data_IF_573175381542
#
_entry.id   IF_573175381542
#
_cell.length_a   1.000
_cell.length_b   1.000
_cell.length_c   1.000
_cell.angle_alpha   90.00
_cell.angle_beta   90.00
_cell.angle_gamma   90.00
#
_symmetry.space_group_name_H-M   'P 1'
#
loop_
_entity.id
_entity.type
_entity.pdbx_description
1 polymer ?
#
# COMPACT_ATOMS: atom_id res chain seq x y z
N UNK A 1 -10.12 -0.16 -7.05
CA UNK A 1 -10.28 1.69 -6.33
C UNK A 1 -9.50 1.95 -5.14
N UNK A 2 -8.59 3.03 -5.46
CA UNK A 2 -7.68 3.81 -4.58
C UNK A 2 -8.36 4.09 -3.15
N UNK A 3 -8.20 4.05 -1.90
CA UNK A 3 -8.12 4.47 -1.10
C UNK A 3 -7.71 6.19 -0.39
N UNK A 4 -8.29 6.74 -0.99
CA UNK A 4 -7.56 8.41 -0.54
C UNK A 4 -6.69 8.57 -1.46
N UNK A 5 -5.53 9.27 -0.81
CA UNK A 5 -4.34 9.07 -0.62
C UNK A 5 -3.03 8.67 -0.06
N UNK A 6 -3.60 7.31 0.27
CA UNK A 6 -3.00 6.39 1.09
C UNK A 6 -2.12 5.77 0.43
N UNK A 7 -2.01 5.61 -0.47
CA UNK A 7 -0.91 4.98 -2.08
C UNK A 7 -1.63 3.45 -1.83
N UNK A 8 -2.59 3.14 -1.45
CA UNK A 8 -3.27 1.91 -1.16
C UNK A 8 -4.85 1.93 -2.05
N UNK A 9 -4.67 0.65 -2.41
CA UNK A 9 -6.13 -0.11 -3.20
C UNK A 9 -6.59 -0.86 -2.36
N UNK A 10 -8.39 -0.91 -2.20
CA UNK A 10 -8.49 -1.63 -1.65
C UNK A 10 -8.64 -3.21 -1.43
N UNK A 11 -8.77 -3.51 -2.75
CA UNK A 11 -7.59 -5.16 -2.83
C UNK A 11 -6.13 -4.98 -4.04
N UNK A 12 -5.38 -5.44 -3.54
CA UNK A 12 -3.65 -5.15 -4.32
C UNK A 12 -4.13 -6.10 -5.62
N UNK A 13 -3.47 -5.94 -6.55
CA UNK A 13 -3.46 -7.14 -7.62
C UNK A 13 -2.78 -8.61 -7.60
N UNK A 14 -2.32 -8.59 -6.93
CA UNK A 14 -1.46 -10.08 -6.58
C UNK A 14 -2.30 -10.03 -4.71
N UNK A 15 -1.85 -11.20 -4.47
CA UNK A 15 -1.86 -11.52 -3.12
C UNK A 15 -1.14 -11.26 -2.18
N UNK A 16 -1.30 -10.09 -1.48
CA UNK A 16 -0.04 -9.67 -0.47
C UNK A 16 -0.61 -9.97 0.89
N UNK A 17 0.15 -9.59 1.94
CA UNK A 17 0.44 -9.75 3.43
C UNK A 17 -1.00 -8.66 3.80
N UNK A 18 -1.47 -7.87 3.14
CA UNK A 18 -2.24 -6.85 3.41
C UNK A 18 -3.64 -7.72 2.77
N UNK A 19 -3.38 -8.38 1.70
CA UNK A 19 -5.19 -9.17 1.85
C UNK A 19 -5.39 -10.10 2.80
N UNK A 20 -3.80 -10.90 3.06
CA UNK A 20 -4.55 -12.05 3.98
C UNK A 20 -4.74 -11.32 5.73
N UNK A 21 -4.15 -10.43 6.38
CA UNK A 21 -4.42 -9.46 7.06
C UNK A 21 -5.77 -8.69 7.17
N UNK A 22 -6.44 -8.47 5.59
CA UNK A 22 -7.68 -7.52 5.98
C UNK A 22 -8.50 -8.79 6.12
N UNK A 23 -8.24 -10.14 5.71
CA UNK A 23 -9.47 -11.00 6.00
C UNK A 23 -8.81 -11.67 7.52
N UNK A 24 -8.24 -12.15 8.17
CA UNK A 24 -8.31 -11.89 9.53
C UNK A 24 -9.04 -10.68 10.04
N UNK A 25 -8.63 -9.97 9.88
CA UNK A 25 -9.14 -8.16 10.39
C UNK A 25 -10.92 -8.34 10.25
N UNK A 26 -11.61 -8.80 9.33
CA UNK A 26 -13.04 -8.81 9.15
C UNK A 26 -13.45 -10.05 10.26
N UNK A 27 -12.98 -11.01 9.77
CA UNK A 27 -12.71 -12.42 10.95
C UNK A 27 -13.09 -11.70 12.58
N UNK A 28 -12.02 -10.99 12.99
CA UNK A 28 -11.43 -10.47 14.18
C UNK A 28 -12.64 -9.38 14.39
N UNK A 29 -13.22 -8.53 13.53
CA UNK A 29 -13.97 -7.38 13.67
C UNK A 29 -15.49 -8.06 14.08
N UNK A 30 -15.56 -9.22 13.21
CA UNK A 30 -17.15 -10.38 13.27
C UNK A 30 -17.29 -11.09 14.86
N UNK A 31 -16.13 -10.98 15.03
CA UNK A 31 -16.23 -11.98 16.63
C UNK A 31 -16.11 -11.12 17.72
N UNK A 32 -15.45 -9.95 17.71
CA UNK A 32 -16.06 -8.96 18.06
C UNK A 32 -17.53 -8.57 18.66
N UNK A 33 -17.82 -8.13 17.61
CA UNK A 33 -19.23 -7.47 17.31
C UNK A 33 -19.85 -8.94 18.01
N UNK A 34 -19.93 -10.15 17.61
CA UNK A 34 -20.23 -11.17 18.16
C UNK A 34 -20.22 -12.01 19.97
N UNK A 35 -19.18 -10.80 20.38
CA UNK A 35 -18.62 -10.58 21.75
C UNK A 35 -18.14 -12.24 21.94
N UNK A 36 -17.21 -12.99 20.80
CA UNK A 36 -16.14 -14.24 21.28
C UNK A 36 -15.08 -13.44 21.31
N UNK A 37 -14.47 -13.22 22.78
CA UNK A 37 -13.32 -12.96 23.12
C UNK A 37 -11.98 -13.58 22.39
N UNK A 38 -12.35 -14.86 22.68
CA UNK A 38 -11.29 -15.82 22.30
C UNK A 38 -10.95 -15.73 20.63
N UNK A 39 -11.86 -15.97 19.99
CA UNK A 39 -12.01 -16.21 18.51
C UNK A 39 -11.29 -14.24 18.12
N UNK A 40 -12.03 -13.61 18.87
CA UNK A 40 -11.42 -12.08 18.42
C UNK A 40 -10.15 -12.04 18.28
N UNK A 41 -9.63 -12.58 20.01
CA UNK A 41 -8.20 -12.76 20.12
C UNK A 41 -7.13 -13.13 19.36
N UNK A 42 -7.61 -14.18 18.97
CA UNK A 42 -7.11 -15.50 17.96
C UNK A 42 -6.64 -14.65 16.56
N UNK A 43 -7.63 -14.30 16.08
CA UNK A 43 -7.52 -13.19 14.65
C UNK A 43 -6.59 -12.27 14.99
N UNK A 44 -7.15 -11.82 16.00
CA UNK A 44 -6.35 -10.11 16.14
C UNK A 44 -4.72 -10.67 16.50
N UNK A 45 -4.48 -11.70 16.27
CA UNK A 45 -3.25 -11.83 16.61
C UNK A 45 -2.33 -12.49 15.40
N UNK A 46 -3.52 -12.83 14.94
CA UNK A 46 -2.91 -13.64 12.96
C UNK A 46 -2.30 -12.57 12.38
N UNK A 47 -3.67 -11.35 12.51
CA UNK A 47 -3.58 -10.31 11.54
C UNK A 47 -2.13 -9.61 12.02
N UNK A 48 -1.92 -9.42 13.32
CA UNK A 48 -0.93 -8.67 13.99
C UNK A 48 0.89 -9.62 13.19
N UNK A 49 1.14 -10.60 13.42
CA UNK A 49 1.85 -11.61 12.96
C UNK A 49 2.05 -11.48 11.66
N UNK A 50 1.05 -11.44 10.61
CA UNK A 50 0.99 -11.30 9.13
C UNK A 50 1.58 -9.97 8.37
N UNK A 51 0.49 -8.40 9.54
CA UNK A 51 0.84 -7.26 9.00
C UNK A 51 0.54 -6.20 10.33
N UNK A 52 1.83 -6.01 11.12
CA UNK A 52 1.25 -5.36 12.25
C UNK A 52 0.63 -4.28 12.06
N UNK A 53 1.27 -3.68 11.18
CA UNK A 53 -0.03 -1.65 10.95
C UNK A 53 -1.33 -2.11 11.09
N UNK A 54 -1.87 -2.80 10.03
CA UNK A 54 -3.20 -3.20 10.04
C UNK A 54 -3.89 -4.16 10.93
N UNK A 55 -2.95 -5.00 11.16
CA UNK A 55 -3.52 -5.34 12.87
C UNK A 55 -3.58 -4.48 13.93
N UNK A 56 -2.98 -3.45 14.17
CA UNK A 56 -3.62 -2.21 14.99
C UNK A 56 -4.40 -1.62 14.70
N UNK A 57 -4.59 -1.16 13.62
CA UNK A 57 -5.77 -0.24 13.21
C UNK A 57 -6.78 -1.18 12.83
N UNK A 58 -6.83 -2.47 12.91
CA UNK A 58 -8.70 -3.34 13.33
C UNK A 58 -8.78 -3.50 14.54
N UNK A 59 -7.83 -3.54 15.20
CA UNK A 59 -8.20 -4.27 16.94
C UNK A 59 -8.28 -2.43 17.52
N UNK A 60 -7.58 -1.70 16.88
CA UNK A 60 -8.45 -0.62 17.73
C UNK A 60 -9.83 -0.41 17.03
N UNK A 61 -10.24 -0.73 16.00
CA UNK A 61 -11.69 -0.49 15.38
C UNK A 61 -12.24 -1.83 16.41
N UNK A 62 -12.00 -2.82 16.56
CA UNK A 62 -12.72 -3.56 17.05
C UNK A 62 -13.00 -3.65 18.56
N UNK A 63 -12.20 -2.64 19.10
CA UNK A 63 -12.19 -2.48 20.27
C UNK A 63 -13.38 -1.11 20.70
N UNK A 64 -12.85 -0.39 20.14
CA UNK A 64 -13.99 0.99 19.21
C UNK A 64 -15.29 0.35 19.42
N UNK A 65 -15.91 -0.71 18.91
CA UNK A 65 -16.66 -1.07 18.34
C UNK A 65 -17.61 -1.73 19.67
N UNK A 66 -17.07 -2.41 20.03
CA UNK A 66 -17.00 -3.26 21.39
C UNK A 66 -17.25 -2.50 22.62
N UNK A 67 -16.64 -0.95 22.96
CA UNK A 67 -16.91 -0.17 23.53
C UNK A 67 -18.36 0.75 23.31
N UNK A 68 -18.79 1.11 22.22
CA UNK A 68 -19.95 1.98 21.57
C UNK A 68 -20.92 0.67 22.05
N UNK A 69 -21.14 -0.65 21.49
CA UNK A 69 -22.08 -1.53 21.65
C UNK A 69 -22.34 -1.80 23.25
N UNK A 70 -21.49 -1.98 23.59
CA UNK A 70 -21.80 -2.14 25.48
C UNK A 70 -22.41 -0.89 26.17
N UNK A 71 -22.27 0.78 25.20
CA UNK A 71 -22.60 1.70 25.81
C UNK A 71 -23.94 1.83 25.51
N UNK A 72 -24.15 0.97 24.47
CA UNK A 72 -26.03 1.39 23.92
C UNK A 72 -26.62 0.48 24.85
N UNK A 73 -26.17 -0.64 25.69
CA UNK A 73 -26.33 -1.65 25.96
C UNK A 73 -26.84 -1.23 27.53
N UNK A 74 -25.82 -0.72 28.11
CA UNK A 74 -26.20 0.43 29.50
C UNK A 74 -26.07 1.44 29.47
N UNK A 75 -27.57 2.13 29.62
CA UNK A 75 -27.70 3.64 30.01
C UNK A 75 -27.17 4.07 30.76
N UNK A 76 -25.72 5.19 30.12
CA UNK A 76 -25.02 5.95 31.12
C UNK A 76 -24.19 5.65 31.95
N UNK A 77 -23.11 5.83 31.75
CA UNK A 77 -21.81 5.82 32.26
C UNK A 77 -20.19 6.04 31.78
N UNK A 78 -19.94 7.20 32.04
CA UNK A 78 -18.35 7.64 31.63
C UNK A 78 -18.16 7.10 30.47
N UNK A 79 -17.65 8.47 29.08
CA UNK A 79 -16.29 8.08 28.43
C UNK A 79 -15.43 7.82 29.15
N UNK A 80 -14.05 6.62 29.15
CA UNK A 80 -12.98 6.47 29.92
C UNK A 80 -12.35 7.31 28.86
N UNK A 81 -11.93 8.66 29.07
CA UNK A 81 -10.74 9.11 28.20
C UNK A 81 -9.75 8.48 28.39
N UNK A 82 -9.03 7.72 27.85
CA UNK A 82 -7.80 6.79 27.46
C UNK A 82 -6.80 8.14 27.26
N UNK A 83 -5.86 8.59 28.28
CA UNK A 83 -4.38 9.36 27.77
C UNK A 83 -3.76 8.10 27.30
N UNK A 84 -3.78 7.42 26.20
CA UNK A 84 -2.49 6.84 25.69
C UNK A 84 -1.58 7.56 25.50
N UNK A 85 -1.14 7.77 26.45
CA UNK A 85 0.31 8.72 26.69
C UNK A 85 1.42 7.16 26.19
N UNK A 86 1.66 7.26 24.97
CA UNK A 86 2.53 6.73 24.13
C UNK A 86 3.67 7.19 24.55
N UNK A 87 4.92 6.80 25.08
CA UNK A 87 5.98 7.10 25.63
C UNK A 87 6.88 7.32 23.81
N UNK A 88 6.47 8.53 23.42
CA UNK A 88 7.09 9.33 21.71
C UNK A 88 8.35 9.05 22.20
N UNK A 89 9.51 9.22 23.13
CA UNK A 89 10.48 9.86 23.59
C UNK A 89 11.36 8.44 22.88
N UNK A 90 11.16 7.38 23.04
CA UNK A 90 11.98 6.23 22.36
C UNK A 90 12.00 6.18 20.88
N UNK A 91 10.86 6.87 20.38
CA UNK A 91 10.37 6.16 18.91
C UNK A 91 11.14 7.56 17.89
N UNK A 92 11.49 8.97 18.47
CA UNK A 92 12.22 9.85 17.77
C UNK A 92 13.58 9.30 17.56
N UNK A 93 13.79 8.62 16.58
CA UNK A 93 15.29 8.30 15.56
C UNK A 93 15.69 9.70 15.58
N UNK A 94 16.92 10.11 15.64
CA UNK A 94 18.01 10.97 14.76
C UNK A 94 17.89 10.47 13.22
N UNK A 95 16.87 11.38 12.79
CA UNK A 95 16.91 11.13 11.29
C UNK A 95 17.99 11.45 10.39
N UNK A 96 18.90 10.82 10.17
CA UNK A 96 19.91 11.55 8.97
C UNK A 96 19.44 12.08 7.67
N UNK A 97 20.58 12.90 7.06
CA UNK A 97 19.93 13.47 5.65
C UNK A 97 19.34 12.39 4.86
N UNK A 98 20.09 11.56 4.75
CA UNK A 98 19.75 10.49 3.71
C UNK A 98 17.94 10.43 3.92
N UNK A 99 17.70 9.99 5.10
CA UNK A 99 16.28 9.54 5.46
C UNK A 99 15.59 10.31 4.89
N UNK A 100 15.85 12.19 5.61
CA UNK A 100 14.96 13.11 4.99
C UNK A 100 14.68 13.03 3.69
N UNK A 101 16.03 12.54 2.60
CA UNK A 101 15.53 12.30 0.97
C UNK A 101 14.89 11.61 0.65
N UNK A 102 14.51 9.99 1.74
CA UNK A 102 14.05 8.87 1.48
C UNK A 102 12.83 9.23 1.79
N UNK A 103 12.24 9.75 2.86
CA UNK A 103 10.58 10.11 3.47
C UNK A 103 10.50 11.09 1.96
N UNK A 104 10.67 12.23 1.77
CA UNK A 104 10.30 13.51 1.14
C UNK A 104 9.46 12.66 -0.53
N UNK A 105 10.13 11.50 -0.84
CA UNK A 105 9.85 10.70 -2.22
C UNK A 105 8.21 10.39 -1.79
N UNK A 106 7.98 9.94 -0.63
CA UNK A 106 6.74 9.31 0.02
C UNK A 106 5.89 10.72 0.78
N UNK A 107 5.15 11.43 -0.60
CA UNK A 107 4.04 12.94 -0.22
C UNK A 107 3.28 12.18 0.55
N UNK A 108 2.47 10.64 0.44
CA UNK A 108 1.09 10.03 0.54
C UNK A 108 1.56 9.88 2.57
N UNK A 109 3.10 10.21 2.66
CA UNK A 109 3.18 10.05 4.51
C UNK A 109 2.48 11.19 5.24
N UNK A 110 2.13 12.22 4.56
CA UNK A 110 1.94 13.71 4.60
C UNK A 110 0.91 14.52 4.25
N UNK A 111 -0.25 14.72 5.29
CA UNK A 111 -1.52 14.77 4.76
C UNK A 111 -1.23 16.30 3.91
N UNK A 112 -0.47 17.39 4.33
CA UNK A 112 -0.45 18.48 3.95
C UNK A 112 -0.28 18.51 2.15
N UNK A 113 0.59 16.93 1.62
CA UNK A 113 1.00 16.89 0.49
C UNK A 113 -0.43 16.12 -0.21
N UNK A 114 -0.95 16.11 0.47
CA UNK A 114 -2.45 15.28 -0.39
C UNK A 114 -3.29 16.29 -1.32
N UNK A 115 -3.89 15.94 -2.01
CA UNK A 115 -4.29 16.50 -3.51
C UNK A 115 -5.67 16.92 -2.62
N UNK A 116 -6.83 17.80 -3.16
CA UNK A 116 -7.86 18.19 -2.81
C UNK A 116 -8.90 17.06 -3.09
N UNK A 117 -8.61 16.03 -4.17
CA UNK A 117 -9.70 14.85 -4.25
C UNK A 117 -9.34 13.33 -3.37
N UNK A 118 -8.29 13.79 -2.84
CA UNK A 118 -7.59 12.61 -1.46
C UNK A 118 -8.48 13.20 -0.52
N UNK A 119 -8.16 14.50 -0.17
CA UNK A 119 -8.89 14.52 0.99
C UNK A 119 -10.70 14.75 0.87
N UNK A 120 -11.11 14.68 0.15
CA UNK A 120 -11.84 14.26 -0.34
C UNK A 120 -12.83 12.86 -0.28
N UNK A 121 -11.43 11.99 -0.11
CA UNK A 121 -11.80 10.49 -0.04
C UNK A 121 -11.25 10.32 1.51
N UNK A 122 -11.26 11.29 2.17
CA UNK A 122 -11.32 11.06 3.45
C UNK A 122 -12.79 11.56 4.29
N UNK A 123 -13.22 12.74 3.94
CA UNK A 123 -14.59 13.14 4.12
C UNK A 123 -15.73 12.46 3.57
N UNK A 124 -15.96 12.11 2.25
CA UNK A 124 -17.37 11.61 1.65
C UNK A 124 -17.41 10.76 2.38
N UNK A 125 -16.55 9.11 2.53
CA UNK A 125 -17.15 8.24 3.01
C UNK A 125 -17.66 8.54 4.70
N UNK A 126 -17.03 9.34 5.53
CA UNK A 126 -17.87 9.77 6.44
C UNK A 126 -19.35 10.28 6.54
N UNK A 127 -19.12 10.92 5.67
CA UNK A 127 -20.89 11.65 5.03
C UNK A 127 -21.81 10.36 4.78
N UNK A 128 -20.98 9.33 3.76
CA UNK A 128 -21.69 8.47 3.74
C UNK A 128 -22.24 7.33 4.42
N UNK A 129 -21.47 7.05 5.63
CA UNK A 129 -21.48 6.57 6.97
C UNK A 129 -22.84 7.08 7.74
N UNK A 130 -22.69 8.52 7.92
CA UNK A 130 -23.34 9.45 8.60
C UNK A 130 -24.65 9.21 7.49
N UNK A 131 -24.72 9.45 6.86
CA UNK A 131 -26.17 8.72 5.84
C UNK A 131 -26.89 7.41 6.14
N UNK A 132 -25.92 6.70 5.88
CA UNK A 132 -26.02 5.06 6.36
C UNK A 132 -26.36 4.89 7.88
N UNK A 133 -26.02 5.16 8.46
CA UNK A 133 -26.60 5.63 10.04
C UNK A 133 -28.00 6.54 10.48
N UNK A 134 -27.95 7.68 9.27
CA UNK A 134 -29.50 8.03 9.54
C UNK A 134 -30.29 6.81 8.80
N UNK A 135 -30.28 6.07 7.98
CA UNK A 135 -31.02 5.26 6.77
C UNK A 135 -31.42 4.03 7.73
N UNK A 136 -30.12 3.79 8.80
CA UNK A 136 -30.23 2.15 9.74
C UNK A 136 -31.14 2.35 10.70
N UNK A 137 -31.22 4.08 11.52
CA UNK A 137 -32.80 4.30 12.31
C UNK A 137 -33.78 4.48 11.75
N UNK A 138 -33.84 4.80 10.73
CA UNK A 138 -35.18 5.02 9.99
C UNK A 138 -35.59 3.64 9.76
N UNK A 139 -34.70 2.43 9.33
CA UNK A 139 -35.57 1.48 8.94
C UNK A 139 -34.82 -0.29 10.27
N UNK A 140 -35.09 0.22 11.52
CA UNK A 140 -34.85 -0.25 12.73
C UNK A 140 -33.25 -1.43 12.68
N UNK A 141 -32.44 -1.07 12.17
CA UNK A 141 -31.04 -2.16 11.99
C UNK A 141 -30.11 -1.34 12.99
N UNK A 142 -30.40 -1.49 14.09
CA UNK A 142 -29.36 -1.10 14.93
C UNK A 142 -27.93 -1.81 15.02
N UNK A 143 -27.88 -2.98 14.21
CA UNK A 143 -26.39 -3.26 14.04
C UNK A 143 -25.71 -2.25 13.15
N UNK A 144 -25.93 -2.17 11.78
CA UNK A 144 -25.86 -1.00 11.22
C UNK A 144 -25.53 0.60 11.57
N UNK A 145 -26.26 0.86 12.20
CA UNK A 145 -26.37 2.34 13.31
C UNK A 145 -25.22 2.33 13.59
N UNK A 146 -24.95 1.30 15.06
CA UNK A 146 -23.83 0.93 15.87
C UNK A 146 -22.41 1.48 14.61
N UNK A 147 -22.38 0.46 13.58
CA UNK A 147 -21.17 -0.19 12.95
C UNK A 147 -20.42 1.47 12.07
N UNK A 148 -21.57 2.34 11.47
CA UNK A 148 -21.69 3.08 10.59
C UNK A 148 -20.92 4.33 11.91
N UNK A 149 -21.71 4.62 12.94
CA UNK A 149 -21.04 5.72 14.07
C UNK A 149 -19.94 5.65 14.29
N UNK A 150 -19.68 4.34 14.70
CA UNK A 150 -18.10 3.47 15.35
C UNK A 150 -17.14 3.75 14.47
N UNK A 151 -17.40 3.60 12.90
CA UNK A 151 -16.55 3.76 11.91
C UNK A 151 -16.07 5.36 11.69
N UNK A 152 -17.30 6.26 12.07
CA UNK A 152 -17.14 7.95 11.95
C UNK A 152 -16.10 8.44 12.70
N UNK A 153 -16.28 7.82 13.91
CA UNK A 153 -15.43 8.10 15.01
C UNK A 153 -13.90 7.81 15.07
N UNK A 154 -14.01 6.01 14.74
CA UNK A 154 -12.73 5.65 14.10
C UNK A 154 -11.95 6.52 13.12
N UNK A 155 -12.39 6.95 12.25
CA UNK A 155 -11.67 7.87 11.30
C UNK A 155 -11.35 9.21 11.46
N UNK A 156 -12.34 9.63 12.38
CA UNK A 156 -12.19 10.78 12.85
C UNK A 156 -11.01 10.97 13.86
N UNK A 157 -10.92 9.95 14.68
CA UNK A 157 -10.00 9.57 15.78
C UNK A 157 -8.39 9.72 14.41
N UNK A 158 -8.10 8.46 13.68
CA UNK A 158 -6.94 8.60 12.72
C UNK A 158 -6.82 9.82 12.02
N UNK A 159 -7.59 10.08 11.74
CA UNK A 159 -7.51 11.91 11.00
C UNK A 159 -6.90 12.71 12.08
N UNK A 160 -7.25 13.04 13.13
CA UNK A 160 -6.58 13.77 14.15
C UNK A 160 -5.45 13.25 14.72
N UNK A 161 -5.04 12.43 14.80
CA UNK A 161 -3.70 11.52 14.48
C UNK A 161 -2.97 11.74 13.47
N UNK A 162 -3.10 11.46 12.42
CA UNK A 162 -2.84 12.07 11.25
C UNK A 162 -2.45 13.52 11.29
N UNK A 163 -3.19 14.65 11.42
CA UNK A 163 -2.54 15.68 11.83
C UNK A 163 -1.85 16.05 12.99
N UNK A 164 -1.53 15.55 13.83
CA UNK A 164 -0.61 15.35 15.24
C UNK A 164 1.03 14.68 14.61
N UNK A 165 0.65 13.83 14.12
CA UNK A 165 2.11 12.75 13.27
C UNK A 165 2.93 13.46 12.55
N UNK A 166 1.92 14.17 11.41
CA UNK A 166 2.84 14.15 10.28
C UNK A 166 2.85 15.99 9.69
N UNK A 167 2.22 16.52 10.45
CA UNK A 167 2.47 18.10 10.12
C UNK A 167 3.51 18.37 10.89
N UNK A 168 4.00 18.03 12.30
CA UNK A 168 5.24 18.68 12.48
C UNK A 168 6.65 18.08 12.36
N UNK A 169 7.65 19.10 11.86
CA UNK A 169 8.62 18.60 11.67
C UNK A 169 8.94 17.44 12.46
N UNK A 170 9.53 17.67 13.77
CA UNK A 170 9.41 17.03 14.79
C UNK A 170 8.96 15.80 14.84
N UNK A 171 8.13 15.19 14.20
CA UNK A 171 7.91 13.71 14.14
C UNK A 171 7.92 13.12 13.01
N UNK A 172 8.56 13.78 11.92
CA UNK A 172 8.85 12.94 10.19
C UNK A 172 9.02 11.69 10.37
N UNK A 173 10.11 11.03 11.38
CA UNK A 173 9.70 9.79 11.61
C UNK A 173 8.92 9.27 12.03
N UNK A 174 7.92 9.47 12.85
CA UNK A 174 6.56 8.95 12.68
C UNK A 174 5.61 8.90 11.98
N UNK A 175 5.84 9.43 10.78
CA UNK A 175 4.92 9.24 9.91
C UNK A 175 4.98 7.78 9.13
N UNK A 176 5.99 7.17 9.57
CA UNK A 176 5.81 5.32 9.52
C UNK A 176 5.06 4.49 10.03
N UNK A 177 3.96 5.24 10.78
CA UNK A 177 2.90 4.69 11.52
C UNK A 177 1.53 5.10 10.28
N UNK A 178 1.54 5.96 9.27
CA UNK A 178 0.83 6.19 8.19
C UNK A 178 -0.60 5.86 8.86
N UNK A 179 -1.10 7.07 9.86
CA UNK A 179 -2.50 7.16 10.76
C UNK A 179 -3.52 6.54 9.55
N UNK A 180 -3.51 7.59 8.38
CA UNK A 180 -4.86 7.48 7.07
C UNK A 180 -4.64 5.90 6.88
N UNK A 181 -3.73 5.16 6.59
CA UNK A 181 -3.78 4.13 6.37
C UNK A 181 -5.21 3.37 6.95
N UNK A 182 -5.18 3.53 7.95
CA UNK A 182 -6.74 3.20 8.04
C UNK A 182 -8.43 3.21 7.43
N UNK A 183 -8.20 4.29 7.12
CA UNK A 183 -8.85 4.22 5.56
C UNK A 183 -9.15 3.06 5.45
N UNK A 184 -8.26 2.40 4.73
CA UNK A 184 -8.58 0.87 3.80
C UNK A 184 -9.58 0.39 4.65
N UNK A 185 -9.67 0.33 5.97
CA UNK A 185 -10.22 -0.78 6.54
C UNK A 185 -12.23 -0.32 6.61
N UNK A 186 -11.85 1.35 6.95
CA UNK A 186 -13.16 2.07 6.53
C UNK A 186 -13.77 2.19 5.18
N UNK A 187 -13.05 1.91 3.96
CA UNK A 187 -13.66 1.50 2.81
C UNK A 187 -13.93 0.23 2.40
N UNK A 188 -13.14 -0.67 3.07
CA UNK A 188 -13.93 -2.38 2.91
C UNK A 188 -15.19 -2.49 4.08
N UNK A 189 -15.51 -1.73 4.84
CA UNK A 189 -16.67 -1.70 5.64
C UNK A 189 -17.41 -0.82 5.58
N UNK A 190 -17.20 0.43 4.99
CA UNK A 190 -18.15 1.13 4.41
C UNK A 190 -18.88 0.55 2.84
N UNK A 191 -18.25 -0.16 1.77
CA UNK A 191 -18.47 -1.14 0.42
C UNK A 191 -19.28 -1.85 0.87
N UNK A 192 -19.34 -2.68 2.21
CA UNK A 192 -19.65 -3.67 2.52
C UNK A 192 -21.29 -3.52 3.52
N UNK A 193 -21.34 -2.35 4.10
CA UNK A 193 -22.63 -1.68 4.29
C UNK A 193 -23.37 -1.07 3.14
N UNK A 194 -22.65 -0.32 2.66
CA UNK A 194 -23.14 0.10 1.69
C UNK A 194 -23.89 -0.31 1.01
N UNK A 195 -23.21 -1.29 -0.16
CA UNK A 195 -23.70 -2.79 -0.36
C UNK A 195 -24.66 -3.27 -0.02
N UNK A 196 -25.51 -3.78 1.24
CA UNK A 196 -25.83 -4.51 1.91
C UNK A 196 -27.37 -3.35 2.08
N UNK A 197 -26.98 -2.50 2.56
CA UNK A 197 -28.14 -1.15 2.52
C UNK A 197 -28.80 -0.81 1.13
N UNK A 198 -27.88 -1.28 0.04
CA UNK A 198 -28.33 -0.72 -1.24
C UNK A 198 -28.91 -1.83 -1.84
N UNK A 199 -28.71 -2.95 -1.60
CA UNK A 199 -29.24 -4.46 -1.91
C UNK A 199 -31.19 -4.36 -1.11
N UNK A 200 -30.64 -3.71 0.10
CA UNK A 200 -32.29 -4.32 0.77
C UNK A 200 -33.27 -3.16 0.52
N UNK A 201 -32.80 -1.69 0.23
CA UNK A 201 -33.24 -0.67 0.35
C UNK A 201 -33.68 -0.34 -1.47
N UNK A 202 -32.64 -0.27 -2.35
CA UNK A 202 -32.89 0.41 -3.69
C UNK A 202 -33.00 -0.94 -4.71
N UNK A 203 -31.88 -2.04 -4.68
CA UNK A 203 -31.94 -2.93 -5.66
C UNK A 203 -33.25 -3.96 -5.70
N UNK A 204 -33.57 -4.32 -4.04
CA UNK A 204 -34.18 -5.49 -4.08
C UNK A 204 -34.23 -6.72 -4.82
N UNK A 205 -35.42 -7.23 -5.27
CA UNK A 205 -35.59 -8.27 -5.96
C UNK A 205 -35.26 -8.21 -7.31
N UNK A 206 -35.04 -7.12 -7.95
CA UNK A 206 -35.24 -6.26 -9.23
C UNK A 206 -34.08 -6.78 -9.72
N UNK A 207 -33.33 -7.72 -10.80
CA UNK A 207 -32.45 -8.39 -11.44
C UNK A 207 -31.79 -7.12 -12.51
N UNK A 208 -32.33 -6.30 -13.14
CA UNK A 208 -32.08 -5.33 -14.17
C UNK A 208 -31.48 -3.82 -13.06
N UNK A 209 -31.98 -3.67 -12.03
CA UNK A 209 -31.51 -2.94 -10.85
C UNK A 209 -29.99 -3.07 -10.71
N UNK A 210 -29.58 -4.31 -10.57
CA UNK A 210 -28.86 -4.66 -10.58
C UNK A 210 -27.20 -4.50 -11.63
N UNK A 211 -27.84 -5.25 -12.82
CA UNK A 211 -27.12 -5.05 -14.31
C UNK A 211 -26.94 -3.52 -14.54
N UNK A 212 -28.10 -2.60 -14.47
CA UNK A 212 -27.89 -1.53 -14.25
C UNK A 212 -26.62 -0.76 -13.78
N UNK A 213 -26.80 -0.86 -12.00
CA UNK A 213 -25.68 -0.66 -11.65
C UNK A 213 -24.20 -1.11 -11.88
N UNK A 214 -23.91 -2.39 -11.50
CA UNK A 214 -22.74 -3.18 -12.01
C UNK A 214 -22.08 -2.99 -12.68
N UNK A 215 -23.14 -3.25 -14.07
CA UNK A 215 -22.24 -3.42 -15.49
C UNK A 215 -21.67 -2.10 -16.01
N UNK A 216 -21.80 -0.66 -15.44
CA UNK A 216 -20.81 0.44 -15.98
C UNK A 216 -19.97 0.89 -15.02
N UNK A 217 -20.14 -0.09 -13.70
CA UNK A 217 -19.08 0.36 -12.59
C UNK A 217 -17.65 -0.77 -13.12
N UNK A 218 -18.21 -1.70 -13.28
CA UNK A 218 -17.26 -3.23 -13.72
C UNK A 218 -16.73 -2.84 -15.21
N UNK A 219 -16.99 -1.79 -16.10
CA UNK A 219 -16.81 -0.96 -17.35
C UNK A 219 -15.95 0.01 -17.11
N UNK A 220 -16.07 0.71 -15.90
CA UNK A 220 -15.49 2.00 -15.80
C UNK A 220 -14.04 1.53 -15.05
N UNK A 221 -14.42 -0.04 -14.27
CA UNK A 221 -13.15 -0.83 -13.15
C UNK A 221 -11.86 -1.30 -14.28
N UNK A 222 -12.55 -1.71 -14.95
CA UNK A 222 -11.89 -2.28 -16.64
C UNK A 222 -11.19 -1.51 -17.12
N UNK A 223 -11.69 -0.65 -17.58
CA UNK A 223 -11.11 0.89 -17.88
C UNK A 223 -10.11 1.59 -17.18
N UNK A 224 -9.96 1.80 -15.85
CA UNK A 224 -9.70 2.47 -15.20
C UNK A 224 -8.31 1.01 -15.27
N UNK A 225 -8.36 -0.02 -15.25
CA UNK A 225 -7.75 -0.94 -14.76
C UNK A 225 -6.33 -0.75 -16.07
N UNK A 226 -6.90 -1.53 -17.17
CA UNK A 226 -6.80 -1.28 -17.94
C UNK A 226 -5.37 0.03 -18.49
N UNK A 227 -5.65 1.10 -18.50
CA UNK A 227 -4.81 2.34 -18.06
C UNK A 227 -3.62 2.46 -16.96
N UNK A 228 -3.92 2.02 -15.94
CA UNK A 228 -3.24 1.84 -14.59
C UNK A 228 -2.03 0.66 -15.19
N UNK A 229 -2.35 -0.56 -15.77
CA UNK A 229 -1.45 -1.37 -15.75
C UNK A 229 -1.42 -1.92 -17.56
N UNK A 230 -1.09 -0.95 -17.74
CA UNK A 230 -0.88 -0.77 -19.84
C UNK A 230 0.31 -1.34 -20.53
N UNK A 231 1.52 -1.89 -19.73
CA UNK A 231 2.06 -3.06 -20.10
C UNK A 231 1.92 -4.87 -19.61
N UNK A 232 1.50 -4.89 -18.63
CA UNK A 232 0.55 -5.82 -18.62
C UNK A 232 -0.41 -6.42 -18.83
N UNK A 233 -0.54 -7.66 -18.74
CA UNK A 233 -2.24 -8.24 -19.54
C UNK A 233 -3.12 -7.78 -18.70
N UNK A 234 -4.40 -7.73 -18.75
CA UNK A 234 -5.47 -7.54 -17.70
C UNK A 234 -5.93 -9.31 -16.81
N UNK A 235 -5.09 -10.06 -17.64
CA UNK A 235 -5.98 -11.64 -16.76
C UNK A 235 -4.61 -12.63 -17.02
N UNK A 236 -3.74 -12.87 -16.78
CA UNK A 236 -2.77 -13.50 -16.43
C UNK A 236 -3.07 -14.91 -16.42
N UNK A 237 -3.20 -15.82 -17.52
CA UNK A 237 -3.64 -17.34 -17.56
C UNK A 237 -2.21 -18.39 -16.82
N UNK A 238 -2.60 -19.49 -16.03
CA UNK A 238 -1.18 -20.05 -16.28
C UNK A 238 -0.89 -20.78 -17.60
N UNK A 239 0.39 -20.73 -17.79
CA UNK A 239 1.10 -21.54 -19.00
C UNK A 239 0.92 -20.28 -20.04
N UNK A 240 0.28 -19.34 -20.01
CA UNK A 240 0.36 -18.50 -21.35
C UNK A 240 2.11 -17.96 -20.93
N UNK A 241 2.69 -17.24 -22.28
CA UNK A 241 3.77 -17.05 -22.13
C UNK A 241 3.66 -15.40 -21.62
N UNK A 242 4.88 -14.68 -21.27
CA UNK A 242 4.80 -13.43 -20.76
C UNK A 242 4.96 -12.34 -21.93
N UNK A 243 3.86 -11.89 -22.12
CA UNK A 243 4.19 -10.78 -23.36
C UNK A 243 4.77 -9.61 -22.85
N UNK A 244 5.18 -8.97 -21.36
CA UNK A 244 5.46 -7.86 -20.84
C UNK A 244 6.99 -7.72 -21.18
N UNK A 245 8.14 -7.41 -21.90
CA UNK A 245 9.17 -7.19 -22.40
C UNK A 245 9.97 -6.98 -20.87
N UNK A 246 10.02 -6.35 -19.88
CA UNK A 246 10.66 -6.28 -18.49
C UNK A 246 10.51 -7.86 -17.96
N UNK A 247 9.33 -8.46 -18.03
CA UNK A 247 9.41 -9.47 -17.57
C UNK A 247 10.04 -11.03 -17.76
N UNK A 248 9.93 -10.62 -19.57
CA UNK A 248 10.75 -11.79 -20.09
C UNK A 248 12.29 -11.81 -19.55
N UNK A 249 12.75 -10.10 -19.61
CA UNK A 249 13.91 -10.10 -19.69
C UNK A 249 14.33 -10.71 -17.69
N UNK A 250 13.69 -10.22 -17.11
CA UNK A 250 13.59 -10.65 -15.75
C UNK A 250 13.95 -12.18 -15.47
N UNK A 251 12.46 -13.24 -16.30
CA UNK A 251 12.81 -14.56 -16.33
C UNK A 251 14.08 -14.98 -17.11
N UNK A 252 14.65 -14.53 -18.01
CA UNK A 252 15.69 -14.76 -18.87
C UNK A 252 17.10 -14.89 -17.87
N UNK A 253 16.90 -13.77 -17.00
CA UNK A 253 17.88 -13.44 -16.23
C UNK A 253 17.86 -14.18 -14.86
N UNK A 254 16.87 -14.62 -14.50
CA UNK A 254 16.28 -15.58 -13.00
C UNK A 254 17.12 -17.39 -13.58
N UNK A 255 17.45 -17.47 -15.49
CA UNK A 255 17.90 -18.87 -15.57
C UNK A 255 18.79 -18.50 -16.59
N UNK A 256 19.84 -17.82 -16.56
CA UNK A 256 20.66 -17.90 -17.30
C UNK A 256 21.94 -16.54 -17.13
N UNK A 257 21.62 -16.39 -15.50
CA UNK A 257 23.16 -15.34 -14.66
C UNK A 257 23.30 -15.86 -13.17
N UNK A 258 24.51 -16.21 -13.44
CA UNK A 258 25.08 -16.92 -11.93
C UNK A 258 23.81 -15.90 -10.82
N UNK A 259 23.94 -16.76 -9.39
CA UNK A 259 22.63 -16.48 -8.54
C UNK A 259 23.57 -15.50 -7.74
N UNK A 260 24.90 -15.52 -7.54
CA UNK A 260 25.61 -14.12 -6.85
C UNK A 260 25.78 -13.02 -8.00
N UNK A 261 25.46 -12.66 -9.22
CA UNK A 261 25.52 -11.82 -9.55
C UNK A 261 24.44 -10.56 -9.30
N UNK A 262 25.53 -9.41 -9.35
CA UNK A 262 25.39 -7.87 -8.84
C UNK A 262 24.53 -7.05 -10.34
N UNK A 263 23.38 -6.75 -10.23
CA UNK A 263 23.10 -6.08 -11.43
C UNK A 263 22.89 -4.45 -11.17
N UNK A 264 22.98 -3.84 -12.22
CA UNK A 264 22.37 -2.41 -12.16
C UNK A 264 21.62 -2.37 -13.51
N UNK A 265 20.38 -1.51 -13.05
CA UNK A 265 19.62 -1.06 -13.45
C UNK A 265 18.43 0.03 -13.24
N UNK A 266 18.26 1.02 -14.35
CA UNK A 266 17.62 2.43 -14.31
C UNK A 266 17.03 2.20 -12.79
N UNK A 267 17.88 3.37 -11.70
CA UNK A 267 17.01 3.04 -10.55
C UNK A 267 15.32 4.01 -10.90
N UNK A 268 14.99 4.10 -11.54
CA UNK A 268 13.36 4.41 -11.73
C UNK A 268 12.84 3.59 -12.84
N UNK A 269 13.40 2.26 -13.23
CA UNK A 269 12.66 1.56 -14.32
C UNK A 269 11.32 1.45 -14.26
N UNK A 270 10.82 0.87 -12.34
CA UNK A 270 9.57 1.18 -12.07
C UNK A 270 8.41 1.75 -12.77
N UNK A 271 9.02 3.20 -13.38
CA UNK A 271 8.49 3.96 -14.24
C UNK A 271 7.96 3.43 -15.17
N UNK A 272 8.74 3.05 -15.89
CA UNK A 272 8.60 2.56 -17.27
C UNK A 272 7.61 1.12 -17.77
N UNK A 273 7.67 0.29 -16.43
CA UNK A 273 7.15 -0.64 -16.04
C UNK A 273 5.74 -0.58 -15.46
N UNK A 274 4.69 -1.77 -15.57
CA UNK A 274 3.85 -1.85 -14.13
C UNK A 274 3.90 -2.20 -12.81
N UNK A 275 5.44 -1.47 -12.17
CA UNK A 275 5.73 -1.75 -11.51
C UNK A 275 6.47 -3.28 -10.76
N UNK A 276 6.92 -4.16 -11.98
CA UNK A 276 7.10 -5.98 -11.27
C UNK A 276 8.69 -5.30 -10.68
N UNK A 277 8.73 -5.78 -9.40
CA UNK A 277 9.90 -6.12 -8.61
C UNK A 277 11.23 -6.74 -9.25
N UNK A 278 11.73 -6.36 -9.51
CA UNK A 278 13.06 -7.03 -10.41
C UNK A 278 13.77 -8.00 -9.42
N UNK A 279 14.00 -7.71 -8.06
CA UNK A 279 14.63 -8.95 -6.82
C UNK A 279 13.76 -10.38 -7.15
N UNK A 280 12.10 -9.97 -7.06
CA UNK A 280 11.30 -11.19 -6.85
C UNK A 280 11.66 -11.98 -7.97
N UNK A 281 11.56 -11.21 -9.35
CA UNK A 281 10.92 -11.66 -10.80
C UNK A 281 12.53 -12.38 -11.11
N UNK A 282 13.69 -11.61 -11.31
CA UNK A 282 14.87 -12.21 -11.88
C UNK A 282 15.90 -13.31 -10.56
N UNK A 283 14.96 -12.73 -9.24
CA UNK A 283 15.79 -13.89 -8.50
C UNK A 283 17.74 -13.69 -8.64
N UNK A 284 17.56 -12.19 -8.54
CA UNK A 284 18.76 -11.69 -8.06
C UNK A 284 18.87 -10.48 -7.79
N UNK A 285 20.34 -9.98 -6.57
CA UNK A 285 20.73 -8.97 -6.27
C UNK A 285 20.67 -7.62 -7.71
N UNK A 286 20.10 -6.47 -7.30
CA UNK A 286 21.00 -5.19 -7.75
C UNK A 286 20.98 -3.95 -7.09
N UNK A 287 21.96 -2.91 -7.25
CA UNK A 287 22.23 -1.65 -6.74
C UNK A 287 20.39 -1.38 -6.36
N UNK A 288 20.37 -0.24 -5.35
CA UNK A 288 19.49 0.74 -5.04
C UNK A 288 18.65 1.18 -5.39
N UNK A 289 17.20 0.66 -5.94
CA UNK A 289 15.92 1.91 -6.39
C UNK A 289 15.81 2.65 -6.13
N UNK A 290 15.32 3.56 -6.42
CA UNK A 290 14.29 5.28 -6.09
C UNK A 290 13.01 4.95 -5.75
N UNK A 291 12.41 3.95 -5.95
CA UNK A 291 10.98 3.60 -6.13
C UNK A 291 10.44 3.09 -5.28
N UNK A 292 10.95 1.34 -4.62
CA UNK A 292 10.49 0.41 -3.67
C UNK A 292 11.41 0.78 -2.55
N UNK A 293 12.90 0.62 -2.54
CA UNK A 293 13.55 0.58 -1.60
C UNK A 293 13.91 1.80 -0.57
N UNK A 294 13.82 3.31 -1.14
CA UNK A 294 12.91 4.28 -0.67
C UNK A 294 11.80 3.47 0.44
N UNK A 295 11.26 3.21 0.40
CA UNK A 295 9.86 2.66 0.90
C UNK A 295 10.39 1.67 2.17
N UNK A 296 11.50 0.95 2.02
CA UNK A 296 12.32 0.21 3.28
C UNK A 296 12.87 0.90 4.53
N UNK A 297 13.53 1.93 3.84
CA UNK A 297 14.33 2.88 4.29
C UNK A 297 13.29 3.63 5.43
N UNK A 298 11.91 4.35 4.80
CA UNK A 298 11.23 4.98 5.55
C UNK A 298 10.91 4.44 6.46
N UNK A 299 10.29 2.98 6.39
CA UNK A 299 10.24 2.09 7.59
C UNK A 299 11.06 1.59 8.51
N UNK A 300 12.12 1.61 8.22
CA UNK A 300 14.00 1.68 9.19
C UNK A 300 14.40 2.58 8.81
N UNK A 301 14.11 3.72 9.46
CA UNK A 301 14.98 5.06 9.55
C UNK A 301 16.42 4.71 10.42
N UNK A 302 16.76 3.71 10.61
CA UNK A 302 17.80 3.20 11.58
C UNK A 302 19.52 3.13 10.42
N UNK A 303 20.80 4.14 11.13
CA UNK A 303 21.75 3.70 10.16
C UNK A 303 22.36 2.45 9.87
N UNK A 304 23.07 2.19 9.04
CA UNK A 304 23.14 2.59 7.60
C UNK A 304 22.48 2.34 6.45
N UNK A 305 21.05 1.90 6.40
CA UNK A 305 20.45 1.44 5.08
C UNK A 305 20.05 2.59 4.61
N UNK A 306 19.76 3.60 5.24
CA UNK A 306 19.22 5.02 4.69
C UNK A 306 20.73 5.60 3.57
N UNK A 307 21.56 5.60 3.80
CA UNK A 307 22.74 5.81 3.56
C UNK A 307 23.47 5.29 2.43
N UNK A 308 23.63 3.85 2.49
CA UNK A 308 23.26 3.01 1.54
C UNK A 308 22.50 3.07 0.60
N UNK A 309 21.38 3.29 0.89
CA UNK A 309 20.25 3.51 -0.26
C UNK A 309 20.26 4.76 -1.22
N UNK A 310 20.89 5.96 -0.31
CA UNK A 310 21.19 7.42 -0.95
C UNK A 310 22.67 7.59 -2.14
N UNK A 311 23.56 6.72 -1.35
CA UNK A 311 24.97 6.35 -2.22
C UNK A 311 24.78 5.52 -3.38
N UNK A 312 23.82 4.63 -3.30
CA UNK A 312 23.74 3.70 -4.89
C UNK A 312 22.78 4.05 -5.87
N UNK A 313 22.11 5.32 -5.42
CA UNK A 313 20.63 5.72 -6.14
C UNK A 313 21.82 7.13 -6.71
N UNK A 314 22.61 7.50 -5.75
CA UNK A 314 23.45 8.38 -6.42
C UNK A 314 24.10 8.22 -7.41
N UNK A 315 25.01 6.96 -6.95
CA UNK A 315 25.89 6.63 -7.99
C UNK A 315 25.27 6.21 -9.79
N UNK A 316 24.25 5.75 -9.24
CA UNK A 316 23.01 5.53 -10.69
C UNK A 316 22.33 6.45 -11.41
N UNK A 317 22.94 8.28 -10.65
CA UNK A 317 22.22 9.48 -11.22
C UNK A 317 22.34 9.55 -12.56
N UNK A 318 21.50 10.11 -13.82
CA UNK A 318 21.69 10.22 -15.32
C UNK A 318 21.73 9.13 -15.54
N UNK A 319 20.87 7.86 -15.44
CA UNK A 319 21.33 6.65 -16.01
C UNK A 319 21.33 6.79 -17.66
N UNK A 320 20.14 7.31 -17.92
CA UNK A 320 19.90 7.92 -19.25
C UNK A 320 21.18 8.19 -20.64
N UNK A 321 22.29 9.26 -19.46
CA UNK A 321 23.09 9.63 -19.87
C UNK A 321 24.49 8.49 -19.55
N UNK A 322 24.79 7.09 -19.23
CA UNK A 322 25.39 6.76 -18.96
C UNK A 322 26.28 6.14 -20.02
N UNK A 323 27.62 6.46 -19.93
CA UNK A 323 28.92 5.56 -20.59
C UNK A 323 29.30 4.04 -20.33
N UNK A 324 30.08 3.51 -21.31
CA UNK A 324 30.37 2.41 -20.99
C UNK A 324 31.88 2.65 -19.50
N UNK A 325 32.18 4.04 -19.27
CA UNK A 325 33.12 3.83 -17.78
C UNK A 325 32.76 4.04 -16.57
N UNK A 326 31.03 4.82 -17.14
CA UNK A 326 30.42 4.51 -15.28
C UNK A 326 29.71 3.42 -15.41
N UNK A 327 29.59 2.49 -16.51
CA UNK A 327 29.12 0.98 -16.03
C UNK A 327 30.65 0.66 -15.29
N UNK A 328 31.65 0.17 -15.82
CA UNK A 328 33.01 -0.11 -15.71
C UNK A 328 33.19 0.74 -13.99
N UNK A 329 32.73 1.74 -13.44
CA UNK A 329 32.95 2.68 -11.89
C UNK A 329 31.85 1.69 -11.25
N UNK A 330 30.65 1.46 -11.61
CA UNK A 330 29.43 0.60 -10.87
C UNK A 330 30.03 -0.73 -10.24
N UNK A 331 31.12 -1.55 -11.60
CA UNK A 331 31.86 -2.18 -11.40
C UNK A 331 32.99 -2.12 -10.10
N UNK A 332 33.85 -1.60 -10.65
CA UNK A 332 34.98 -1.39 -9.55
C UNK A 332 34.29 -1.00 -7.91
N UNK A 333 33.22 -0.29 -7.93
CA UNK A 333 33.00 0.07 -6.59
C UNK A 333 31.95 -1.07 -5.75
N UNK A 334 31.00 -1.43 -6.63
CA UNK A 334 30.06 -2.24 -6.52
C UNK A 334 30.12 -4.07 -6.49
N UNK A 335 30.64 -4.35 -7.35
CA UNK A 335 31.09 -5.53 -7.91
C UNK A 335 30.12 -5.89 -8.62
N UNK A 336 28.78 -4.65 -9.60
CA UNK A 336 28.15 -5.13 -10.78
C UNK A 336 28.72 -5.95 -11.97
N UNK A 337 28.09 -6.60 -12.17
CA UNK A 337 28.91 -7.55 -13.17
C UNK A 337 27.89 -7.96 -14.37
N UNK A 338 26.39 -7.26 -14.28
CA UNK A 338 25.31 -7.23 -14.81
C UNK A 338 24.58 -6.14 -15.32
N UNK A 339 24.47 -5.39 -16.40
CA UNK A 339 23.24 -4.41 -16.45
C UNK A 339 22.10 -4.60 -17.42
N UNK A 340 21.18 -3.71 -17.12
CA UNK A 340 19.69 -3.88 -17.71
C UNK A 340 19.50 -2.39 -18.26
N UNK A 341 19.92 -2.25 -19.67
CA UNK A 341 19.76 -1.01 -20.42
C UNK A 341 18.43 -0.93 -21.65
N UNK A 342 17.90 -0.17 -21.58
CA UNK A 342 17.21 0.04 -22.92
C UNK A 342 17.96 -0.38 -23.70
N UNK A 343 17.07 -0.40 -25.09
CA UNK A 343 17.58 -0.98 -26.80
C UNK A 343 17.83 0.15 -27.40
N UNK A 344 17.36 1.80 -27.30
CA UNK A 344 17.42 2.59 -27.42
C UNK A 344 19.04 3.38 -26.85
N UNK A 345 19.96 3.20 -25.94
CA UNK A 345 20.35 3.71 -25.56
C UNK A 345 21.82 3.32 -26.81
N UNK A 346 23.00 3.95 -27.11
CA UNK A 346 24.24 3.95 -27.88
C UNK A 346 24.96 3.35 -27.30
N UNK A 347 25.14 2.23 -26.64
CA UNK A 347 26.40 2.13 -26.07
C UNK A 347 26.46 0.12 -26.13
N UNK A 348 27.68 0.54 -26.85
CA UNK A 348 28.42 -1.31 -27.35
C UNK A 348 29.16 -1.97 -25.96
N UNK A 349 28.03 -2.83 -25.59
CA UNK A 349 28.34 -3.99 -24.34
C UNK A 349 28.63 -5.34 -25.47
N UNK A 350 29.16 -6.12 -24.58
CA UNK A 350 28.19 -7.53 -24.50
C UNK A 350 26.88 -7.94 -24.42
N UNK A 351 25.98 -7.88 -24.82
CA UNK A 351 24.51 -8.49 -24.42
C UNK A 351 23.73 -9.53 -25.16
N UNK A 352 24.17 -10.66 -24.12
CA UNK A 352 23.53 -11.86 -24.40
C UNK A 352 22.09 -12.04 -24.86
N UNK A 353 21.17 -11.22 -24.49
CA UNK A 353 20.01 -10.89 -24.37
C UNK A 353 19.64 -9.57 -25.26
N UNK A 354 18.47 -9.66 -25.62
CA UNK A 354 17.79 -8.64 -26.33
C UNK A 354 16.53 -8.75 -26.57
N UNK A 355 15.41 -7.99 -26.19
CA UNK A 355 14.07 -7.81 -26.83
C UNK A 355 13.55 -6.55 -27.28
N UNK A 356 12.34 -6.35 -27.52
CA UNK A 356 11.88 -5.12 -28.48
C UNK A 356 12.32 -3.93 -27.39
N UNK A 357 12.28 -3.70 -25.69
CA UNK A 357 12.81 -3.34 -25.29
C UNK A 357 14.01 -2.57 -24.33
N UNK A 358 14.40 -3.95 -24.18
CA UNK A 358 15.71 -3.91 -23.41
C UNK A 358 16.88 -5.01 -23.80
N UNK A 359 17.95 -4.51 -23.50
CA UNK A 359 19.03 -5.38 -23.64
C UNK A 359 20.07 -5.77 -22.45
N UNK A 360 20.21 -6.99 -21.60
CA UNK A 360 21.11 -7.67 -21.05
C UNK A 360 22.64 -7.58 -21.43
N UNK A 361 23.53 -6.98 -20.32
CA UNK A 361 24.84 -6.48 -20.59
C UNK A 361 26.11 -7.06 -19.55
N UNK A 362 26.81 -7.93 -20.07
CA UNK A 362 28.22 -8.11 -19.17
C UNK A 362 28.89 -6.64 -19.06
N UNK A 363 28.94 -6.27 -17.59
CA UNK A 363 30.24 -5.47 -17.75
C UNK A 363 31.56 -6.13 -17.36
N UNK A 364 32.17 -6.01 -18.49
CA UNK A 364 33.58 -7.13 -18.18
C UNK A 364 34.86 -5.54 -18.89
#
# INVERSE_FOLDING_TARGET
MPVAGTSLYIADQYLTSRSIATFALLFAVWNAWKERHAAWIAWSVAALCIHPLMGVFGISYALLLLLMKRRESTVAKMLPSFPLAIPLTGLMTVSSDAYRVAVRTRSYFFILQWQWYEWAGIFAPLVLLWLFSRISRKNKLPASDIISRSLIVYGLFYFVAALVLTIPERFQTLARFQPMRSLHLLYILLFLLGGGLLGKCVLKRYAWRWIVLFLPVCGVMYFVQRQLFPTSPHIEWPGVAQANDWLQAFDWIRRNTPIDALFAINPNYMEMDDQHGFRAMAERSRLADAIKDSGAVTMFPDLPSAEHWLEQTRAQRGWEHFQKADFLRLNQIYGVSWIVIERSAAITLDCPYKNPTLRVCRVN
#
